data_IF_011713231055
#
_entry.id   IF_011713231055
#
_cell.length_a   1.000
_cell.length_b   1.000
_cell.length_c   1.000
_cell.angle_alpha   90.00
_cell.angle_beta   90.00
_cell.angle_gamma   90.00
#
_symmetry.space_group_name_H-M   'P 1'
#
loop_
_entity.id
_entity.type
_entity.pdbx_description
1 polymer ?
#
# COMPACT_ATOMS: atom_id res chain seq x y z
N UNK A 1 -7.94 6.92 12.42
CA UNK A 1 -8.42 5.85 11.94
C UNK A 1 -8.20 5.88 10.51
N UNK A 2 -7.10 4.25 10.42
CA UNK A 2 -6.45 4.28 8.93
C UNK A 2 -7.66 4.32 7.77
N UNK A 3 -7.60 4.56 6.96
CA UNK A 3 -8.16 4.52 5.81
C UNK A 3 -7.63 3.33 4.82
N UNK A 4 -8.43 2.16 4.60
CA UNK A 4 -7.53 1.73 3.63
C UNK A 4 -8.34 0.86 2.36
N UNK A 5 -8.22 1.51 1.47
CA UNK A 5 -8.60 1.08 0.22
C UNK A 5 -7.83 -0.18 -0.55
N UNK A 6 -8.83 -0.87 -0.74
CA UNK A 6 -8.61 -1.65 -2.21
C UNK A 6 -8.69 -1.32 -3.60
N UNK A 7 -7.54 -1.63 -4.23
CA UNK A 7 -7.25 -1.07 -5.54
C UNK A 7 -7.50 -2.35 -6.34
N UNK A 8 -8.99 -2.55 -7.47
CA UNK A 8 -9.70 -2.93 -8.00
C UNK A 8 -9.31 -2.62 -9.58
N UNK A 9 -9.02 -3.34 -10.49
CA UNK A 9 -9.06 -2.59 -11.73
C UNK A 9 -7.70 -2.73 -12.35
N UNK A 10 -6.48 -3.21 -11.67
CA UNK A 10 -5.25 -3.83 -12.10
C UNK A 10 -5.44 -5.51 -12.54
N UNK A 11 -4.96 -5.91 -13.38
CA UNK A 11 -4.98 -7.32 -14.22
C UNK A 11 -4.28 -7.79 -13.22
N UNK A 12 -4.22 -7.98 -11.97
CA UNK A 12 -3.01 -8.62 -11.03
C UNK A 12 -3.30 -10.38 -11.59
N UNK A 13 -1.92 -10.81 -10.70
CA UNK A 13 -2.01 -12.42 -11.29
C UNK A 13 -2.89 -12.95 -9.95
N UNK A 14 -3.70 -14.05 -10.17
CA UNK A 14 -4.49 -15.15 -9.41
C UNK A 14 -3.09 -14.94 -8.00
N UNK A 15 -3.93 -14.47 -7.03
CA UNK A 15 -3.44 -14.68 -5.50
C UNK A 15 -2.09 -12.87 -5.40
N UNK A 16 -2.49 -12.22 -6.04
CA UNK A 16 -1.73 -10.92 -5.64
C UNK A 16 -2.86 -9.54 -5.73
N UNK A 17 -3.15 -9.03 -4.38
CA UNK A 17 -3.68 -7.82 -3.88
C UNK A 17 -2.98 -6.74 -3.95
N UNK A 18 -3.75 -5.77 -3.99
CA UNK A 18 -3.17 -4.33 -4.25
C UNK A 18 -3.80 -3.52 -3.27
N UNK A 19 -3.38 -2.73 -2.35
CA UNK A 19 -3.91 -1.92 -1.28
C UNK A 19 -3.48 -0.38 -1.65
N UNK A 20 -4.10 0.62 -1.68
CA UNK A 20 -3.49 2.01 -1.02
C UNK A 20 -4.26 2.53 0.36
N UNK A 21 -2.90 2.93 1.15
CA UNK A 21 -3.47 3.46 2.47
C UNK A 21 -2.98 4.66 2.14
N UNK A 22 -3.04 5.58 3.44
CA UNK A 22 -2.57 7.13 3.79
C UNK A 22 -1.87 6.65 5.11
N UNK A 23 -1.29 7.22 5.11
CA UNK A 23 0.52 7.30 6.14
C UNK A 23 0.16 8.47 6.53
N UNK A 24 -0.08 8.96 7.42
CA UNK A 24 0.36 10.18 8.29
C UNK A 24 2.10 9.73 8.78
N UNK A 25 2.98 10.80 8.56
CA UNK A 25 4.25 11.26 8.76
C UNK A 25 4.43 12.23 9.58
N UNK A 26 4.71 12.08 10.30
CA UNK A 26 5.50 13.11 11.70
C UNK A 26 6.98 13.35 11.20
N UNK A 27 7.29 14.63 10.45
CA UNK A 27 8.25 14.91 10.39
C UNK A 27 9.19 15.81 11.09
N UNK A 28 10.35 15.72 11.49
CA UNK A 28 10.79 17.09 12.22
C UNK A 28 11.62 18.18 11.38
N UNK A 29 10.63 18.03 10.05
CA UNK A 29 10.81 19.32 9.43
C UNK A 29 10.39 19.20 7.52
N UNK A 30 9.29 19.50 7.40
CA UNK A 30 8.52 19.80 5.91
C UNK A 30 9.53 20.07 5.08
N UNK A 31 9.94 19.54 3.69
CA UNK A 31 10.49 20.49 3.18
C UNK A 31 10.13 20.39 1.44
N UNK A 32 9.30 19.35 1.16
CA UNK A 32 8.53 18.67 -0.53
C UNK A 32 7.08 18.34 0.12
N UNK A 33 6.88 18.10 1.46
CA UNK A 33 5.33 17.64 1.64
C UNK A 33 4.39 18.61 2.27
N UNK A 34 3.24 18.46 1.56
CA UNK A 34 1.91 19.80 2.08
C UNK A 34 1.98 19.38 3.68
N UNK A 35 1.24 17.98 4.02
CA UNK A 35 0.09 17.98 4.80
C UNK A 35 0.66 16.85 5.65
N UNK A 36 2.06 16.20 5.78
CA UNK A 36 2.53 14.63 6.13
C UNK A 36 2.00 13.68 6.06
N UNK A 37 0.71 13.68 4.72
CA UNK A 37 -0.29 12.32 4.77
C UNK A 37 0.04 12.39 3.17
N UNK A 38 0.73 10.92 3.11
CA UNK A 38 1.15 9.96 1.83
C UNK A 38 0.61 8.80 1.81
N UNK A 39 0.20 8.64 0.43
CA UNK A 39 -0.57 7.43 -0.22
C UNK A 39 0.76 6.30 -0.01
N UNK A 40 0.52 5.32 0.46
CA UNK A 40 1.63 4.23 -0.13
C UNK A 40 0.69 2.75 -0.78
N UNK A 41 1.49 2.22 -1.80
CA UNK A 41 0.59 1.02 -2.22
C UNK A 41 1.14 -0.14 -1.28
N UNK A 42 0.64 -1.45 -1.71
CA UNK A 42 0.64 -1.86 -0.76
C UNK A 42 0.27 -3.08 -1.31
N UNK A 43 1.73 -4.27 -2.06
CA UNK A 43 1.09 -5.31 -2.94
C UNK A 43 1.51 -6.34 -1.66
N UNK A 44 0.34 -7.30 -1.41
CA UNK A 44 0.10 -8.71 -0.90
C UNK A 44 0.27 -9.79 -2.32
N UNK A 45 1.10 -10.44 -1.42
CA UNK A 45 1.02 -12.14 -2.58
C UNK A 45 1.00 -13.07 -1.65
N UNK A 46 0.03 -14.38 -1.96
CA UNK A 46 -0.20 -15.74 -1.80
C UNK A 46 0.62 -16.65 -2.37
N UNK A 47 1.44 -17.15 -1.65
CA UNK A 47 2.36 -18.14 -2.05
C UNK A 47 1.88 -19.69 -2.80
N UNK A 48 0.77 -20.12 -2.18
CA UNK A 48 -0.30 -20.84 -2.08
C UNK A 48 -1.53 -20.85 -1.85
N UNK A 49 -2.66 -21.79 -2.39
CA UNK A 49 -3.53 -21.65 -1.28
C UNK A 49 -4.01 -21.71 -0.25
N UNK A 50 -3.37 -22.63 0.66
CA UNK A 50 -2.67 -22.61 2.06
C UNK A 50 -2.25 -21.50 3.00
N UNK A 51 -1.19 -20.72 1.77
CA UNK A 51 -0.44 -19.80 2.89
C UNK A 51 -1.52 -18.28 3.21
N UNK A 52 -0.95 -18.15 4.08
CA UNK A 52 -1.38 -16.68 4.38
C UNK A 52 -0.71 -15.32 3.69
N UNK A 53 -1.65 -14.15 3.75
CA UNK A 53 -0.97 -13.21 2.73
C UNK A 53 0.79 -12.72 3.37
N UNK A 54 1.40 -12.38 2.41
CA UNK A 54 2.59 -11.80 2.69
C UNK A 54 2.91 -10.37 1.84
N UNK A 55 3.63 -9.30 2.96
CA UNK A 55 3.42 -8.30 1.90
C UNK A 55 4.74 -8.59 0.68
N UNK A 56 4.57 -7.91 -0.26
CA UNK A 56 5.64 -8.66 -1.41
C UNK A 56 6.26 -7.31 -1.58
N UNK A 57 5.76 -6.44 -1.63
CA UNK A 57 5.88 -4.53 -1.75
C UNK A 57 5.12 -3.66 -0.94
N UNK A 58 5.72 -2.12 -0.52
CA UNK A 58 5.38 -1.34 -0.55
C UNK A 58 5.86 -0.22 -1.17
N UNK A 59 5.07 0.57 -2.11
CA UNK A 59 5.50 1.45 -2.93
C UNK A 59 4.71 2.84 -2.64
N UNK A 60 5.55 4.20 -3.67
CA UNK A 60 5.18 5.34 -3.26
C UNK A 60 3.79 5.74 -4.22
N UNK A 61 3.47 4.77 -5.43
CA UNK A 61 3.13 4.64 -6.20
C UNK A 61 3.68 5.19 -7.98
N UNK A 62 3.53 5.81 -8.63
CA UNK A 62 4.16 6.37 -9.90
C UNK A 62 4.54 7.81 -9.74
#
# INVERSE_FOLDING_TARGET
MLEIKELKGFNNEPGVLEYQVKVDFDFKKLITADDGVWPRFIILKKESEKSGWRIDGVGTGP
#
